data_IF_578906988773
#
_entry.id   IF_578906988773
#
_cell.length_a   1.000
_cell.length_b   1.000
_cell.length_c   1.000
_cell.angle_alpha   90.00
_cell.angle_beta   90.00
_cell.angle_gamma   90.00
#
_symmetry.space_group_name_H-M   'P 1'
#
loop_
_entity.id
_entity.type
_entity.pdbx_description
1 polymer ?
#
# COMPACT_ATOMS: atom_id res chain seq x y z
N UNK A 1 -1.13 11.68 -12.28
CA UNK A 1 -1.32 13.18 -13.17
C UNK A 1 -2.32 13.93 -12.32
N UNK A 2 -3.36 13.46 -11.75
CA UNK A 2 -4.36 14.82 -11.07
C UNK A 2 -3.69 14.70 -9.79
N UNK A 3 -2.72 13.74 -8.73
CA UNK A 3 -2.41 14.37 -7.78
C UNK A 3 -0.64 14.90 -8.35
N UNK A 4 -0.17 14.67 -8.77
CA UNK A 4 1.10 15.82 -9.18
C UNK A 4 0.45 16.94 -9.59
N UNK A 5 -0.46 17.92 -10.19
CA UNK A 5 -1.06 18.92 -10.27
C UNK A 5 -1.73 19.18 -9.67
N UNK A 6 -2.33 19.00 -8.49
CA UNK A 6 -2.78 19.24 -7.32
C UNK A 6 -1.87 19.50 -6.11
N UNK A 7 -0.55 18.69 -5.93
CA UNK A 7 0.41 18.78 -5.32
C UNK A 7 1.25 20.28 -5.98
N UNK A 8 1.56 20.40 -7.56
CA UNK A 8 1.92 22.15 -7.61
C UNK A 8 1.27 22.88 -7.71
N UNK A 9 -0.22 22.71 -8.02
CA UNK A 9 -1.09 23.91 -7.82
C UNK A 9 -1.22 24.56 -5.83
N UNK A 10 -0.83 23.11 -5.03
CA UNK A 10 -0.69 23.55 -3.80
C UNK A 10 -0.02 24.32 -3.25
N UNK A 11 1.75 23.96 -3.99
CA UNK A 11 2.84 24.60 -3.97
C UNK A 11 2.68 26.27 -4.53
N UNK A 12 1.91 26.13 -5.59
CA UNK A 12 1.92 27.44 -6.58
C UNK A 12 0.98 28.56 -5.49
N UNK A 13 0.26 28.12 -4.56
CA UNK A 13 -0.70 28.75 -3.33
C UNK A 13 0.14 29.21 -2.31
N UNK A 14 0.77 27.62 -1.75
CA UNK A 14 1.45 27.49 -0.50
C UNK A 14 2.93 28.73 -0.80
N UNK A 15 3.49 29.14 -1.71
CA UNK A 15 4.36 29.89 -1.69
C UNK A 15 4.22 31.30 -1.54
N UNK A 16 3.48 31.49 -2.28
CA UNK A 16 2.95 33.30 -1.94
C UNK A 16 2.47 33.49 -0.72
N UNK A 17 1.81 32.52 -0.07
CA UNK A 17 0.90 32.53 1.31
C UNK A 17 2.13 32.74 2.50
N UNK A 18 3.22 31.75 1.70
CA UNK A 18 4.24 31.70 2.85
C UNK A 18 5.23 32.96 2.28
N UNK A 19 5.60 33.18 1.49
CA UNK A 19 6.13 34.24 1.56
C UNK A 19 5.51 35.86 2.21
N UNK A 20 3.85 35.91 2.20
CA UNK A 20 3.43 37.17 2.42
C UNK A 20 3.33 36.87 4.06
N UNK A 21 3.45 36.01 4.34
CA UNK A 21 3.14 35.28 6.05
C UNK A 21 4.77 35.93 6.78
N UNK A 22 5.41 35.40 5.63
CA UNK A 22 7.32 35.70 5.97
C UNK A 22 7.06 37.35 5.85
N UNK A 23 6.84 38.04 5.39
CA UNK A 23 7.09 39.63 5.28
C UNK A 23 6.32 40.13 6.82
N UNK A 24 4.94 39.86 6.50
CA UNK A 24 4.16 40.15 7.92
C UNK A 24 4.77 40.47 9.38
N UNK A 25 4.80 39.02 9.65
CA UNK A 25 5.28 38.62 10.66
C UNK A 25 6.93 38.72 10.81
N UNK A 26 7.23 39.78 12.23
CA UNK A 26 8.83 39.69 12.37
C UNK A 26 9.10 38.09 12.59
N UNK A 27 10.59 38.08 11.70
CA UNK A 27 11.28 37.06 11.68
C UNK A 27 11.52 35.82 12.88
N UNK A 28 12.07 36.71 13.98
CA UNK A 28 12.28 35.83 15.62
C UNK A 28 10.96 35.41 15.89
N UNK A 29 10.32 35.89 15.92
CA UNK A 29 8.66 34.85 16.06
C UNK A 29 8.04 34.13 15.64
N UNK A 30 8.37 34.36 13.64
CA UNK A 30 8.37 32.84 13.22
C UNK A 30 8.85 31.90 13.23
N UNK A 31 10.47 31.97 13.30
CA UNK A 31 11.12 31.24 14.35
C UNK A 31 11.01 30.49 15.44
N UNK A 32 11.11 31.41 16.01
CA UNK A 32 10.17 30.60 17.44
C UNK A 32 9.11 29.72 17.29
N UNK A 33 8.20 30.45 16.91
CA UNK A 33 6.19 29.80 16.38
C UNK A 33 6.52 28.68 15.83
N UNK A 34 7.21 28.98 14.77
CA UNK A 34 7.92 28.00 13.72
C UNK A 34 8.57 26.71 13.72
N UNK A 35 9.72 26.74 15.08
CA UNK A 35 10.36 25.85 15.47
C UNK A 35 9.17 25.36 16.87
N UNK A 36 8.34 26.10 17.49
CA UNK A 36 7.84 25.46 17.99
C UNK A 36 6.68 24.60 17.83
N UNK A 37 5.77 24.88 16.64
CA UNK A 37 4.89 24.01 16.20
C UNK A 37 5.32 23.09 15.52
N UNK A 38 6.67 23.14 14.72
CA UNK A 38 7.23 22.29 14.24
C UNK A 38 7.73 21.18 15.14
N UNK A 39 8.11 21.17 15.97
CA UNK A 39 8.77 20.52 17.38
C UNK A 39 7.55 19.82 17.71
N UNK A 40 6.58 20.72 18.29
CA UNK A 40 4.97 20.14 18.79
C UNK A 40 4.51 18.92 17.65
N UNK A 41 4.67 19.81 16.47
CA UNK A 41 3.58 19.06 15.53
C UNK A 41 4.62 17.54 15.23
N UNK A 42 6.11 17.33 14.57
CA UNK A 42 6.77 16.60 14.96
C UNK A 42 6.42 15.37 16.12
N UNK A 43 6.72 16.43 17.28
CA UNK A 43 6.12 15.23 18.52
C UNK A 43 4.74 14.75 18.56
N UNK A 44 3.83 14.82 18.01
CA UNK A 44 2.54 15.04 17.83
C UNK A 44 2.50 13.59 16.80
N UNK A 45 2.97 14.10 15.87
CA UNK A 45 3.18 12.62 14.63
C UNK A 45 3.50 11.57 15.27
N UNK A 46 4.96 11.66 15.58
CA UNK A 46 5.31 10.62 16.30
C UNK A 46 4.94 9.84 17.90
N UNK A 47 3.81 10.26 18.43
CA UNK A 47 3.07 10.25 20.18
C UNK A 47 1.55 9.40 19.75
N UNK A 48 0.90 10.32 18.66
CA UNK A 48 -0.10 9.75 18.25
C UNK A 48 -0.42 9.30 16.73
N UNK A 49 -0.11 7.69 16.81
CA UNK A 49 -0.35 7.36 15.42
C UNK A 49 -1.49 7.67 15.10
N UNK A 50 -2.88 7.51 15.63
CA UNK A 50 -4.07 7.67 14.78
C UNK A 50 -4.55 9.26 14.26
N UNK A 51 -3.80 10.24 15.20
CA UNK A 51 -3.50 11.34 14.56
C UNK A 51 -3.31 11.61 13.04
N UNK A 52 -1.83 11.29 12.68
CA UNK A 52 -1.69 10.98 11.58
C UNK A 52 -2.16 10.53 10.58
N UNK A 53 -3.21 9.47 10.88
CA UNK A 53 -4.33 9.13 9.53
C UNK A 53 -5.50 9.72 9.64
N UNK A 54 -5.49 11.01 10.67
CA UNK A 54 -6.80 11.79 10.00
C UNK A 54 -6.59 12.55 9.16
N UNK A 55 -7.46 13.03 8.45
CA UNK A 55 -7.37 13.54 6.77
C UNK A 55 -6.63 14.91 6.75
N UNK A 56 -6.59 15.87 7.70
CA UNK A 56 -5.93 17.15 8.20
C UNK A 56 -4.23 16.97 8.93
N UNK A 57 -4.19 16.04 9.78
CA UNK A 57 -3.04 15.71 10.01
C UNK A 57 -1.91 14.83 8.91
N UNK A 58 -3.05 13.93 7.67
CA UNK A 58 -2.29 13.27 6.68
C UNK A 58 -2.17 14.26 5.49
N UNK A 59 -2.79 14.98 5.00
CA UNK A 59 -2.09 16.33 4.83
C UNK A 59 -1.24 17.00 4.85
N UNK A 60 -0.60 17.37 5.76
CA UNK A 60 0.32 17.86 6.23
C UNK A 60 1.38 17.17 6.07
N UNK A 61 1.32 15.89 6.92
CA UNK A 61 2.57 14.83 6.96
C UNK A 61 2.68 14.51 5.27
N UNK A 62 1.87 14.12 4.34
CA UNK A 62 2.05 14.57 2.98
C UNK A 62 2.63 15.17 2.34
N UNK A 63 2.12 16.68 2.85
CA UNK A 63 2.90 18.27 2.44
C UNK A 63 4.53 18.15 2.84
N UNK A 64 4.48 17.86 4.02
CA UNK A 64 6.06 17.66 4.31
C UNK A 64 6.47 16.61 4.18
N UNK A 65 6.22 15.67 3.77
CA UNK A 65 7.04 14.33 2.97
C UNK A 65 7.33 14.10 1.95
N UNK A 66 6.49 15.30 0.86
CA UNK A 66 6.63 15.42 -0.75
C UNK A 66 8.01 15.74 -1.09
N UNK A 67 8.80 16.40 -0.25
CA UNK A 67 10.10 16.84 -0.96
C UNK A 67 11.26 15.46 -0.47
N UNK A 68 10.59 14.41 0.18
CA UNK A 68 11.15 13.14 0.28
C UNK A 68 10.51 12.30 -1.35
N UNK A 69 9.87 12.57 -1.82
CA UNK A 69 9.43 11.48 -2.89
C UNK A 69 10.18 12.03 -4.18
N UNK A 70 10.76 11.26 -4.94
CA UNK A 70 11.55 11.09 -6.23
C UNK A 70 11.22 12.45 -6.95
N UNK A 71 9.74 12.58 -7.37
CA UNK A 71 9.02 13.95 -7.68
C UNK A 71 9.67 15.33 -7.01
N UNK A 72 9.54 14.53 -5.53
CA UNK A 72 9.49 16.06 -4.86
C UNK A 72 10.95 16.42 -4.60
N UNK A 73 12.01 15.60 -4.51
CA UNK A 73 13.35 15.68 -4.50
C UNK A 73 14.31 16.19 -5.56
N UNK A 74 13.57 16.16 -6.84
CA UNK A 74 13.99 16.45 -8.38
C UNK A 74 13.48 17.88 -8.27
N UNK A 75 12.01 18.57 -8.04
CA UNK A 75 11.23 19.97 -8.33
C UNK A 75 11.97 20.49 -7.17
N UNK A 76 12.29 19.84 -5.99
CA UNK A 76 13.17 21.25 -4.77
C UNK A 76 14.42 20.93 -5.44
N UNK A 77 15.57 20.33 -5.56
CA UNK A 77 16.69 20.51 -6.59
C UNK A 77 16.62 21.11 -7.59
N UNK A 78 15.63 21.78 -8.33
CA UNK A 78 15.57 22.64 -9.72
C UNK A 78 15.46 23.77 -9.09
N UNK A 79 14.35 23.81 -7.96
CA UNK A 79 14.13 25.62 -7.58
C UNK A 79 14.94 26.18 -6.86
N UNK A 80 15.67 25.19 -5.84
CA UNK A 80 16.48 25.32 -5.11
C UNK A 80 18.04 26.49 -6.11
N UNK A 81 18.32 25.48 -7.29
CA UNK A 81 19.26 25.65 -8.30
C UNK A 81 18.83 26.60 -9.33
N UNK A 82 17.68 26.98 -9.14
CA UNK A 82 17.51 28.40 -9.68
C UNK A 82 17.35 29.95 -8.89
N UNK A 83 16.46 29.19 -7.58
CA UNK A 83 16.21 30.17 -6.96
C UNK A 83 17.84 31.02 -5.74
N UNK A 84 18.78 30.48 -5.77
CA UNK A 84 20.03 30.09 -5.28
C UNK A 84 21.57 30.93 -5.54
N UNK A 85 21.00 30.80 -6.99
CA UNK A 85 22.30 30.54 -7.97
C UNK A 85 21.92 31.32 -9.55
N UNK A 86 20.80 30.77 -9.84
CA UNK A 86 21.19 31.10 -11.10
C UNK A 86 20.36 32.94 -11.14
N UNK A 87 19.02 33.22 -10.27
CA UNK A 87 18.40 34.42 -10.55
C UNK A 87 19.08 35.70 -10.08
N UNK A 88 20.45 35.58 -9.23
CA UNK A 88 21.20 36.21 -9.23
C UNK A 88 22.74 36.30 -9.94
N UNK A 89 22.75 35.49 -10.73
CA UNK A 89 23.68 35.07 -11.39
C UNK A 89 23.80 36.52 -12.58
N UNK A 90 24.82 37.54 -11.99
CA UNK A 90 25.39 38.88 -13.09
C UNK A 90 26.40 38.67 -13.52
N UNK A 91 26.47 38.40 -15.03
CA UNK A 91 27.55 38.33 -15.55
C UNK A 91 27.94 39.84 -15.95
N UNK A 92 29.00 40.16 -15.97
CA UNK A 92 29.65 41.73 -16.28
C UNK A 92 30.50 41.47 -17.84
N UNK A 93 30.33 42.35 -18.86
CA UNK A 93 31.09 42.43 -19.95
C UNK A 93 32.47 43.42 -20.29
N UNK A 94 33.25 43.41 -20.46
CA UNK A 94 34.55 44.41 -20.45
C UNK A 94 35.64 44.14 -20.33
N UNK A 95 36.71 44.55 -20.82
CA UNK A 95 38.52 43.77 -20.81
C UNK A 95 39.00 43.70 -19.74
N UNK A 96 38.34 44.28 -18.08
CA UNK A 96 39.15 44.26 -17.15
C UNK A 96 37.99 43.73 -16.06
N UNK A 97 37.14 42.97 -16.07
CA UNK A 97 36.07 42.71 -15.19
C UNK A 97 36.59 40.98 -14.33
N UNK A 98 36.80 41.13 -13.15
CA UNK A 98 36.75 39.44 -12.73
C UNK A 98 35.58 39.11 -12.62
N UNK A 99 35.23 38.05 -13.15
CA UNK A 99 33.71 36.87 -12.78
C UNK A 99 34.33 36.03 -12.55
N UNK A 100 35.57 35.66 -11.57
CA UNK A 100 35.78 34.46 -10.95
C UNK A 100 34.38 33.89 -10.33
N UNK A 101 33.56 35.05 -9.37
CA UNK A 101 32.29 34.48 -8.59
C UNK A 101 31.15 34.09 -9.51
N UNK A 102 31.32 34.50 -10.80
CA UNK A 102 29.78 34.09 -11.41
C UNK A 102 30.66 33.15 -12.23
N UNK A 103 31.82 32.84 -12.35
CA UNK A 103 32.61 31.59 -13.20
C UNK A 103 32.24 30.28 -11.75
N UNK A 104 32.55 29.92 -10.36
CA UNK A 104 31.90 29.57 -9.75
C UNK A 104 30.68 28.79 -9.68
N UNK A 105 30.15 29.81 -9.69
CA UNK A 105 28.32 29.51 -9.72
C UNK A 105 27.95 28.88 -10.66
N UNK A 106 28.33 29.30 -12.04
CA UNK A 106 28.05 28.32 -13.05
C UNK A 106 28.84 26.69 -12.93
N UNK A 107 29.50 26.93 -12.25
CA UNK A 107 30.45 25.43 -12.03
C UNK A 107 29.40 24.69 -11.49
N UNK A 108 28.95 25.45 -10.06
CA UNK A 108 28.38 24.79 -9.62
C UNK A 108 26.67 24.46 -9.54
N UNK A 109 26.26 25.27 -10.45
CA UNK A 109 25.04 24.80 -10.60
C UNK A 109 25.45 24.17 -12.32
N UNK A 110 26.06 23.62 -13.08
CA UNK A 110 26.50 22.60 -13.93
C UNK A 110 26.43 21.33 -12.86
N UNK A 111 27.45 21.46 -11.95
CA UNK A 111 27.16 20.32 -11.56
C UNK A 111 25.95 20.06 -10.58
N UNK A 112 25.11 20.64 -9.93
CA UNK A 112 24.08 20.02 -9.28
C UNK A 112 22.92 19.60 -10.93
N UNK A 113 22.56 20.86 -11.66
CA UNK A 113 22.26 20.18 -12.74
C UNK A 113 22.30 18.76 -13.46
N UNK A 114 23.53 17.86 -13.55
CA UNK A 114 24.28 17.22 -13.88
C UNK A 114 23.15 16.00 -12.76
N UNK A 115 23.49 16.21 -11.36
CA UNK A 115 23.03 15.75 -10.22
C UNK A 115 22.12 15.15 -10.49
N UNK A 116 21.04 16.48 -11.10
CA UNK A 116 19.41 15.93 -11.00
C UNK A 116 19.13 15.24 -12.38
N UNK A 117 20.08 15.41 -13.04
CA UNK A 117 19.50 14.70 -14.78
C UNK A 117 19.96 13.28 -14.25
N UNK A 118 21.14 12.92 -13.36
CA UNK A 118 21.48 11.67 -12.70
C UNK A 118 20.45 10.94 -12.40
N UNK A 119 19.75 11.70 -11.10
CA UNK A 119 18.87 10.62 -9.89
C UNK A 119 17.73 10.45 -11.01
N UNK A 120 17.06 11.47 -12.13
CA UNK A 120 16.06 11.89 -13.06
C UNK A 120 16.23 10.48 -14.26
N UNK A 121 17.42 10.27 -14.77
CA UNK A 121 18.35 9.21 -15.82
C UNK A 121 17.90 7.90 -14.62
N UNK A 122 18.63 7.91 -13.57
CA UNK A 122 18.21 6.66 -12.89
C UNK A 122 16.63 6.30 -12.47
N UNK A 123 15.97 7.17 -12.28
CA UNK A 123 14.87 6.68 -11.90
C UNK A 123 13.58 6.41 -13.37
N UNK A 124 14.08 6.98 -13.99
CA UNK A 124 13.16 6.57 -15.60
C UNK A 124 13.83 5.78 -16.08
N UNK A 125 14.99 4.96 -15.73
CA UNK A 125 16.14 3.61 -16.65
C UNK A 125 14.83 2.47 -16.40
N UNK A 126 15.06 1.65 -17.43
CA UNK A 126 13.92 0.30 -17.17
C UNK A 126 14.82 -0.62 -16.54
N UNK A 127 15.81 -0.58 -16.47
CA UNK A 127 17.29 -1.30 -15.77
C UNK A 127 16.97 -1.47 -14.20
N UNK A 128 17.03 -0.27 -13.92
CA UNK A 128 16.85 0.37 -12.43
C UNK A 128 15.61 -0.15 -11.85
N UNK A 129 14.42 0.67 -12.71
CA UNK A 129 13.07 0.15 -12.20
C UNK A 129 13.13 -1.31 -11.95
N UNK A 130 13.33 -2.33 -12.30
CA UNK A 130 13.22 -3.42 -12.78
C UNK A 130 14.06 -4.00 -11.11
N UNK A 131 15.54 -3.67 -11.57
CA UNK A 131 15.73 -4.28 -9.77
C UNK A 131 15.56 -3.99 -8.93
N UNK A 132 14.98 -2.31 -8.55
CA UNK A 132 14.23 -2.29 -7.39
C UNK A 132 12.64 -2.81 -7.24
N UNK A 133 11.69 -3.33 -8.28
CA UNK A 133 11.20 -3.87 -8.17
C UNK A 133 11.44 -5.78 -8.03
N UNK A 134 11.81 -5.84 -8.22
CA UNK A 134 12.63 -7.54 -8.38
C UNK A 134 12.97 -7.57 -6.55
N UNK A 135 13.79 -6.58 -6.04
CA UNK A 135 14.17 -6.41 -4.67
C UNK A 135 12.87 -6.34 -3.76
N UNK A 136 12.29 -5.42 -4.04
CA UNK A 136 10.59 -5.60 -3.20
C UNK A 136 9.98 -7.34 -3.24
N UNK A 137 9.74 -7.54 -4.72
CA UNK A 137 9.12 -8.55 -4.80
C UNK A 137 9.90 -9.99 -3.98
N UNK A 138 11.10 -10.00 -3.83
CA UNK A 138 11.86 -11.07 -2.98
C UNK A 138 11.98 -10.42 -1.60
N UNK A 139 11.88 -9.62 -1.12
CA UNK A 139 11.26 -9.60 0.26
C UNK A 139 9.92 -9.67 0.65
N UNK A 140 8.84 -9.60 -0.19
CA UNK A 140 7.90 -10.31 -0.46
C UNK A 140 7.40 -11.69 -0.59
N UNK A 141 8.47 -12.34 -1.29
CA UNK A 141 8.49 -13.82 -1.12
C UNK A 141 8.46 -14.26 0.27
N UNK A 142 9.74 -13.18 0.76
CA UNK A 142 10.22 -13.81 2.07
C UNK A 142 8.96 -13.41 2.95
N UNK A 143 8.44 -12.54 3.22
CA UNK A 143 7.71 -12.18 4.17
C UNK A 143 6.29 -13.08 4.37
N UNK A 144 5.63 -13.54 2.78
CA UNK A 144 4.60 -14.55 2.59
C UNK A 144 5.26 -15.82 3.31
N UNK A 145 6.31 -16.33 2.89
CA UNK A 145 7.10 -17.08 3.74
C UNK A 145 7.34 -17.27 5.36
N UNK A 146 7.38 -16.03 5.71
CA UNK A 146 8.04 -15.93 6.88
C UNK A 146 6.08 -15.98 7.75
N UNK A 147 4.77 -15.57 7.30
CA UNK A 147 3.72 -15.53 7.74
C UNK A 147 3.30 -16.73 7.86
N UNK A 148 3.30 -17.72 7.04
CA UNK A 148 2.90 -19.23 7.08
C UNK A 148 3.82 -20.15 8.09
N UNK A 149 4.64 -19.37 8.52
CA UNK A 149 6.53 -19.80 9.62
C UNK A 149 5.82 -19.83 11.31
N UNK A 150 5.12 -18.19 11.19
CA UNK A 150 5.31 -17.40 12.41
C UNK A 150 4.53 -18.91 13.47
N UNK A 151 4.66 -18.54 15.17
CA UNK A 151 3.49 -18.99 15.85
C UNK A 151 2.61 -18.14 15.51
N UNK A 152 1.15 -19.02 15.14
CA UNK A 152 -0.05 -18.22 15.34
C UNK A 152 -0.40 -18.66 16.91
N UNK A 153 -1.02 -17.20 17.21
CA UNK A 153 -1.09 -17.14 18.94
C UNK A 153 -2.43 -17.91 19.06
N UNK A 154 -2.91 -18.84 20.19
CA UNK A 154 -4.05 -19.08 20.52
C UNK A 154 -4.92 -20.02 19.66
N UNK A 155 -4.42 -20.53 18.60
CA UNK A 155 -4.70 -22.05 17.44
C UNK A 155 -4.73 -23.04 18.49
N UNK A 156 -5.74 -24.20 17.98
CA UNK A 156 -5.43 -24.84 18.61
C UNK A 156 -4.98 -26.14 17.50
N UNK A 157 -4.52 -27.34 17.86
CA UNK A 157 -3.62 -28.15 17.09
C UNK A 157 -4.12 -28.42 15.53
N UNK A 158 -5.35 -28.71 15.77
CA UNK A 158 -6.03 -29.03 14.10
C UNK A 158 -6.22 -27.55 13.51
N UNK A 159 -6.61 -26.20 14.02
CA UNK A 159 -6.53 -24.95 13.51
C UNK A 159 -5.57 -24.69 13.13
N UNK A 160 -3.51 -25.15 13.58
CA UNK A 160 -2.74 -24.51 13.14
C UNK A 160 -2.33 -25.65 12.20
N UNK A 161 -2.83 -27.14 11.85
CA UNK A 161 -2.65 -27.57 10.97
C UNK A 161 -3.73 -26.99 9.79
N UNK A 162 -5.03 -26.98 9.64
CA UNK A 162 -5.58 -26.22 8.80
C UNK A 162 -4.70 -25.32 7.83
N UNK A 163 -4.53 -24.03 9.46
CA UNK A 163 -3.57 -22.63 8.65
C UNK A 163 -2.34 -23.18 7.45
N UNK A 164 -1.95 -23.97 8.46
CA UNK A 164 -0.59 -24.55 7.18
C UNK A 164 -1.24 -25.09 6.02
N UNK A 165 -2.44 -25.95 5.94
CA UNK A 165 -2.60 -26.75 4.48
C UNK A 165 -3.58 -25.27 3.78
N UNK A 166 -3.78 -23.92 4.05
CA UNK A 166 -3.99 -23.02 3.76
C UNK A 166 -5.41 -22.56 3.35
N UNK A 167 -6.24 -23.72 4.70
CA UNK A 167 -7.74 -23.28 5.15
C UNK A 167 -7.79 -21.86 5.86
N UNK A 168 -8.62 -21.11 5.37
CA UNK A 168 -8.71 -20.01 5.73
C UNK A 168 -10.44 -19.57 6.51
N UNK A 169 -10.75 -18.97 7.18
CA UNK A 169 -11.95 -18.55 7.53
C UNK A 169 -12.07 -17.18 6.89
N UNK A 170 -11.61 -15.64 7.02
CA UNK A 170 -10.98 -14.85 6.47
C UNK A 170 -10.80 -14.43 5.47
N UNK A 171 -10.61 -14.11 4.15
CA UNK A 171 -9.84 -13.18 3.09
C UNK A 171 -9.98 -11.45 3.14
N UNK A 172 -9.00 -11.15 3.90
CA UNK A 172 -8.70 -9.54 3.51
C UNK A 172 -8.45 -9.14 2.66
N UNK A 173 -9.30 -8.35 1.66
CA UNK A 173 -8.17 -8.00 0.87
C UNK A 173 -7.76 -6.10 1.00
N UNK A 174 -6.64 -5.96 1.11
CA UNK A 174 -6.51 -4.33 1.24
C UNK A 174 -6.76 -3.14 0.01
N UNK A 175 -7.23 -2.10 0.21
CA UNK A 175 -7.12 -1.52 -1.14
C UNK A 175 -5.86 -0.82 -1.15
N UNK A 176 -5.04 -0.64 -0.64
CA UNK A 176 -4.05 0.20 -0.60
C UNK A 176 -3.91 1.18 -1.70
N UNK A 177 -2.42 0.66 -2.47
CA UNK A 177 -2.49 1.88 -4.20
C UNK A 177 -3.22 1.27 -5.08
N UNK A 178 -4.11 1.74 -5.66
CA UNK A 178 -4.68 1.31 -6.88
C UNK A 178 -3.86 0.96 -8.61
N UNK A 179 -3.72 -0.31 -8.95
CA UNK A 179 -5.06 -0.66 -9.46
C UNK A 179 -5.85 -1.85 -8.51
N UNK A 180 -6.94 -1.89 -7.62
CA UNK A 180 -7.32 -3.01 -7.31
C UNK A 180 -7.53 -4.18 -7.69
N UNK A 181 -7.93 -4.69 -8.98
CA UNK A 181 -8.10 -5.92 -9.73
C UNK A 181 -7.93 -6.55 -9.98
N UNK A 182 -6.35 -6.72 -9.63
CA UNK A 182 -5.37 -8.31 -9.28
C UNK A 182 -5.46 -8.47 -7.71
N UNK A 183 -5.60 -7.97 -7.06
CA UNK A 183 -6.24 -8.14 -5.50
C UNK A 183 -6.83 -8.76 -5.68
N UNK A 184 -8.38 -8.38 -5.69
CA UNK A 184 -9.64 -9.06 -5.82
C UNK A 184 -9.82 -10.27 -7.26
N UNK A 185 -8.71 -10.26 -8.30
CA UNK A 185 -9.10 -11.31 -9.15
C UNK A 185 -8.12 -12.44 -8.35
N UNK A 186 -7.58 -12.68 -7.56
CA UNK A 186 -6.46 -13.69 -6.57
C UNK A 186 -7.40 -13.69 -5.57
N UNK A 187 -7.82 -12.85 -5.00
CA UNK A 187 -9.26 -13.29 -3.86
C UNK A 187 -10.36 -14.10 -4.01
N UNK A 188 -10.89 -13.90 -5.49
CA UNK A 188 -11.39 -14.56 -5.96
C UNK A 188 -11.19 -16.08 -5.96
N UNK A 189 -10.10 -16.25 -6.98
CA UNK A 189 -9.62 -17.24 -7.59
C UNK A 189 -9.65 -18.33 -5.95
N UNK A 190 -8.58 -17.45 -5.43
CA UNK A 190 -8.39 -18.91 -3.89
C UNK A 190 -10.00 -19.29 -3.26
N UNK A 191 -10.89 -18.23 -3.27
CA UNK A 191 -12.54 -18.58 -2.93
C UNK A 191 -13.34 -19.32 -3.93
N UNK A 192 -12.93 -19.13 -5.17
CA UNK A 192 -13.61 -20.49 -6.02
C UNK A 192 -12.99 -22.30 -5.66
N UNK A 193 -11.72 -22.12 -5.56
CA UNK A 193 -10.65 -22.99 -5.01
C UNK A 193 -10.86 -23.36 -3.30
N UNK A 194 -11.34 -22.90 -2.40
CA UNK A 194 -11.83 -23.15 -1.29
C UNK A 194 -13.00 -24.09 -1.77
N UNK A 195 -13.05 -24.96 -0.58
CA UNK A 195 -13.87 -26.38 -0.27
C UNK A 195 -14.91 -25.20 -0.12
N UNK A 196 -16.63 -26.25 -0.97
CA UNK A 196 -17.96 -25.96 -0.85
C UNK A 196 -18.05 -25.80 0.57
N UNK A 197 -17.65 -26.82 1.87
CA UNK A 197 -18.08 -26.80 2.84
C UNK A 197 -17.70 -25.65 4.12
N UNK A 198 -16.71 -24.83 3.25
CA UNK A 198 -15.94 -24.12 4.22
C UNK A 198 -15.28 -22.90 3.66
N UNK A 199 -16.31 -21.94 2.33
CA UNK A 199 -16.39 -20.95 1.73
C UNK A 199 -15.38 -19.90 2.94
N UNK A 200 -14.67 -19.10 2.55
CA UNK A 200 -14.11 -18.35 3.78
C UNK A 200 -14.76 -16.36 3.16
N UNK A 201 -15.20 -16.09 4.14
CA UNK A 201 -15.64 -14.68 3.98
C UNK A 201 -14.82 -13.48 3.12
N UNK A 202 -15.30 -12.47 2.83
CA UNK A 202 -14.11 -11.50 1.61
C UNK A 202 -14.31 -10.48 2.81
N UNK A 203 -13.26 -9.94 2.95
CA UNK A 203 -13.12 -8.74 3.70
C UNK A 203 -12.98 -7.56 2.47
N UNK A 204 -13.14 -6.71 2.23
CA UNK A 204 -12.83 -5.51 1.23
C UNK A 204 -12.38 -4.28 2.45
N UNK A 205 -10.80 -4.15 2.60
CA UNK A 205 -10.59 -2.73 3.70
C UNK A 205 -9.81 -1.84 3.10
N UNK A 206 -10.33 -0.65 3.23
CA UNK A 206 -10.23 0.16 2.98
C UNK A 206 -11.20 1.72 3.02
N UNK A 207 -10.06 2.56 3.86
CA UNK A 207 -11.48 4.03 4.09
C UNK A 207 -10.97 4.93 2.91
N UNK A 208 -11.01 5.97 3.54
CA UNK A 208 -11.19 7.27 2.30
C UNK A 208 -9.49 7.69 1.79
N UNK A 209 -9.51 7.87 0.76
CA UNK A 209 -7.88 8.29 0.90
C UNK A 209 -7.95 9.64 0.03
N UNK A 210 -7.28 10.75 0.11
CA UNK A 210 -7.25 12.13 0.17
C UNK A 210 -7.56 12.74 -0.91
N UNK A 211 -7.23 11.94 -2.54
CA UNK A 211 -6.96 12.06 -3.49
C UNK A 211 -8.15 11.73 -4.26
N UNK A 212 -9.31 11.22 -3.82
CA UNK A 212 -10.84 11.57 -4.16
C UNK A 212 -11.79 12.08 -3.39
N UNK A 213 -13.09 13.14 -4.34
CA UNK A 213 -13.74 14.00 -3.67
C UNK A 213 -15.29 12.98 -2.68
N UNK A 214 -14.77 13.35 -1.70
CA UNK A 214 -16.25 12.52 -0.74
C UNK A 214 -17.58 12.45 -2.09
N UNK A 215 -18.03 11.05 -2.74
CA UNK A 215 -19.16 11.02 -3.30
C UNK A 215 -19.74 9.92 -2.38
N UNK A 216 -20.64 10.68 -1.88
CA UNK A 216 -22.17 9.84 -1.21
C UNK A 216 -22.71 8.69 -2.16
N UNK A 217 -22.89 7.79 -1.49
CA UNK A 217 -23.42 6.57 -2.10
C UNK A 217 -24.09 5.80 -1.41
N UNK A 218 -24.26 4.51 -1.93
CA UNK A 218 -24.54 3.04 -1.32
C UNK A 218 -23.40 2.04 -1.43
N UNK A 219 -22.99 1.09 -0.64
CA UNK A 219 -22.09 -0.03 -1.10
C UNK A 219 -22.41 -0.74 -1.48
N UNK A 220 -21.67 -1.38 -2.62
CA UNK A 220 -21.55 -2.20 -3.78
C UNK A 220 -22.74 -2.11 -4.52
N UNK A 221 -22.36 -1.82 -6.02
CA UNK A 221 -24.15 -2.33 -7.19
C UNK A 221 -24.53 -0.91 -7.19
N UNK A 222 -24.49 0.25 -6.36
CA UNK A 222 -25.51 1.06 -6.50
C UNK A 222 -24.66 2.74 -7.06
N UNK A 223 -24.79 3.00 -8.08
CA UNK A 223 -24.34 4.24 -8.88
C UNK A 223 -24.48 5.48 -7.85
N UNK A 224 -23.60 6.54 -7.73
CA UNK A 224 -23.75 7.67 -6.84
C UNK A 224 -24.98 8.38 -6.99
N UNK A 225 -25.51 8.70 -8.46
CA UNK A 225 -25.88 9.39 -9.05
C UNK A 225 -27.32 9.17 -9.26
N UNK A 226 -27.87 7.76 -9.11
CA UNK A 226 -29.29 7.63 -9.72
C UNK A 226 -29.92 8.25 -8.58
N UNK A 227 -30.62 9.47 -8.43
CA UNK A 227 -31.79 10.07 -8.09
C UNK A 227 -32.97 8.91 -8.11
N UNK A 228 -33.38 8.41 -8.98
CA UNK A 228 -34.72 7.69 -9.21
C UNK A 228 -34.55 5.98 -9.27
N UNK A 229 -33.85 5.47 -8.04
CA UNK A 229 -33.70 4.08 -7.95
C UNK A 229 -34.61 3.85 -6.44
N UNK A 230 -35.69 2.74 -6.46
CA UNK A 230 -36.78 2.43 -5.15
C UNK A 230 -35.86 1.98 -4.22
N UNK A 231 -36.40 2.36 -2.82
CA UNK A 231 -35.79 2.05 -1.40
C UNK A 231 -35.68 0.19 -1.52
N UNK A 232 -36.36 -0.42 -1.70
CA UNK A 232 -36.17 -2.03 -2.45
C UNK A 232 -35.14 -1.96 -2.92
N UNK A 233 -34.54 -1.69 -4.25
CA UNK A 233 -33.55 -1.85 -4.63
C UNK A 233 -32.28 -1.86 -3.78
N UNK A 234 -32.03 -0.64 -3.30
CA UNK A 234 -31.07 -0.11 -2.39
C UNK A 234 -30.72 -1.02 -1.36
N UNK A 235 -32.02 -1.74 -0.46
CA UNK A 235 -32.29 -2.75 0.57
C UNK A 235 -31.76 -4.21 -0.04
N UNK A 236 -32.55 -4.38 -1.64
CA UNK A 236 -32.05 -5.75 -2.28
C UNK A 236 -30.35 -5.36 -2.26
N UNK A 237 -30.20 -4.48 -2.45
CA UNK A 237 -28.11 -4.34 -2.71
C UNK A 237 -27.54 -4.78 -1.83
N UNK A 238 -27.88 -3.62 -0.13
CA UNK A 238 -27.32 -3.89 1.36
C UNK A 238 -27.52 -5.34 1.74
N UNK A 239 -28.59 -6.14 1.59
CA UNK A 239 -28.95 -7.43 1.56
C UNK A 239 -28.01 -8.49 1.03
N UNK A 240 -27.48 -8.38 -0.43
CA UNK A 240 -26.64 -9.00 -0.99
C UNK A 240 -25.00 -8.93 -0.16
N UNK A 241 -25.15 -8.35 0.78
CA UNK A 241 -23.41 -8.26 1.10
C UNK A 241 -23.72 -9.25 2.62
N UNK A 242 -22.57 -9.64 3.04
CA UNK A 242 -22.85 -10.33 4.53
C UNK A 242 -22.46 -9.30 5.46
N UNK A 243 -22.06 -8.31 5.77
CA UNK A 243 -22.18 -6.85 6.45
C UNK A 243 -21.48 -5.97 6.19
N UNK A 244 -22.23 -5.03 6.65
CA UNK A 244 -21.47 -3.74 6.24
C UNK A 244 -21.49 -2.83 7.78
N UNK A 245 -20.98 -2.16 8.80
CA UNK A 245 -20.87 -1.83 9.62
C UNK A 245 -21.53 0.06 9.61
N UNK A 246 -22.11 0.63 8.89
CA UNK A 246 -22.43 1.57 8.50
C UNK A 246 -23.89 1.62 8.92
N UNK A 247 -24.67 0.05 8.08
CA UNK A 247 -25.97 -0.28 8.00
C UNK A 247 -26.35 -1.50 9.16
N UNK A 248 -25.17 -1.46 10.62
CA UNK A 248 -25.29 -2.73 11.26
C UNK A 248 -26.94 -3.19 11.62
N UNK A 249 -27.92 -2.10 11.96
CA UNK A 249 -28.92 -1.98 12.46
C UNK A 249 -30.15 -3.18 11.12
N UNK A 250 -29.64 -3.18 9.78
CA UNK A 250 -30.12 -3.67 9.15
C UNK A 250 -29.48 -5.53 8.84
N UNK A 251 -28.46 -5.69 9.49
CA UNK A 251 -28.18 -7.01 9.52
C UNK A 251 -28.83 -7.60 11.58
N UNK A 252 -28.34 -7.39 12.03
CA UNK A 252 -28.62 -7.77 13.50
C UNK A 252 -30.34 -7.77 13.69
N UNK A 253 -30.61 -6.92 13.34
CA UNK A 253 -32.25 -6.79 13.08
C UNK A 253 -33.54 -6.38 12.67
N UNK A 254 -32.90 -6.99 11.12
CA UNK A 254 -33.93 -6.89 9.90
C UNK A 254 -35.42 -6.92 9.97
N UNK A 255 -35.61 -7.32 10.86
CA UNK A 255 -37.62 -7.31 11.20
C UNK A 255 -37.63 -5.95 12.23
N UNK A 256 -36.88 -5.23 12.15
CA UNK A 256 -37.23 -3.73 12.83
C UNK A 256 -36.62 -2.32 12.20
N UNK A 257 -36.49 -2.79 11.56
CA UNK A 257 -35.43 -1.60 10.36
C UNK A 257 -36.72 -0.64 10.00
N UNK A 258 -37.13 -0.13 10.37
CA UNK A 258 -38.09 0.78 9.61
C UNK A 258 -37.80 1.39 8.27
N UNK A 259 -38.92 1.62 7.48
CA UNK A 259 -39.41 1.83 6.06
C UNK A 259 -38.64 3.66 5.93
N UNK A 260 -37.70 4.11 6.95
CA UNK A 260 -37.37 5.40 6.46
C UNK A 260 -35.82 5.16 5.45
N UNK A 261 -35.69 6.72 4.50
CA UNK A 261 -35.00 6.66 3.91
C UNK A 261 -33.60 6.14 4.31
N UNK A 262 -33.36 4.87 3.40
CA UNK A 262 -32.04 4.45 3.83
C UNK A 262 -30.27 5.61 3.52
N UNK A 263 -29.61 5.67 4.62
CA UNK A 263 -28.82 7.11 4.58
C UNK A 263 -28.04 6.88 3.46
N UNK A 264 -27.50 8.01 2.24
CA UNK A 264 -26.27 7.70 1.42
C UNK A 264 -25.03 7.84 2.99
N UNK A 265 -24.01 6.94 2.41
CA UNK A 265 -22.76 7.14 3.52
C UNK A 265 -21.70 7.34 2.60
N UNK A 266 -20.78 8.20 3.19
CA UNK A 266 -19.46 8.64 2.10
C UNK A 266 -18.96 7.25 1.48
N UNK A 267 -18.68 7.08 0.61
CA UNK A 267 -18.73 5.89 -0.19
C UNK A 267 -16.43 6.04 -0.01
N UNK A 268 -15.55 4.99 -0.06
CA UNK A 268 -14.49 4.72 0.53
C UNK A 268 -13.95 3.33 -0.32
N UNK A 269 -12.66 3.64 -0.20
CA UNK A 269 -12.17 2.52 -1.34
C UNK A 269 -12.43 0.90 -1.11
N UNK A 270 -12.99 0.24 0.11
CA UNK A 270 -13.79 -0.76 0.03
C UNK A 270 -15.07 -0.59 -0.72
N UNK A 271 -15.32 0.26 -0.45
CA UNK A 271 -16.66 0.71 -1.72
C UNK A 271 -16.44 0.46 -3.21
N UNK A 272 -15.30 1.09 -3.70
CA UNK A 272 -14.65 0.98 -5.36
C UNK A 272 -14.21 -0.52 -4.96
N UNK A 273 -13.76 -1.03 -4.65
CA UNK A 273 -13.17 -2.47 -4.56
C UNK A 273 -14.44 -3.21 -5.05
N UNK A 274 -15.28 -3.28 -4.37
CA UNK A 274 -16.73 -3.65 -4.16
C UNK A 274 -17.60 -3.40 -5.67
N UNK A 275 -17.14 -2.39 -5.85
CA UNK A 275 -18.01 -2.02 -7.82
C UNK A 275 -17.09 -3.05 -8.37
N UNK A 276 -15.43 -3.08 -8.43
CA UNK A 276 -14.63 -3.17 -8.88
C UNK A 276 -15.04 -5.42 -9.55
N UNK A 277 -15.48 -5.80 -8.06
CA UNK A 277 -15.80 -7.28 -7.97
C UNK A 277 -16.83 -7.07 -8.92
N UNK A 278 -18.01 -6.10 -9.08
CA UNK A 278 -19.48 -6.12 -9.94
C UNK A 278 -18.83 -6.63 -11.62
N UNK A 279 -17.71 -6.84 -12.15
CA UNK A 279 -17.35 -7.12 -13.27
C UNK A 279 -16.71 -8.16 -13.79
N UNK A 280 -16.53 -8.90 -12.19
CA UNK A 280 -16.18 -10.46 -12.73
C UNK A 280 -17.53 -11.47 -12.46
N UNK A 281 -17.38 -12.49 -13.71
CA UNK A 281 -18.64 -13.21 -13.72
C UNK A 281 -19.34 -14.22 -12.67
N UNK A 282 -18.68 -14.24 -11.48
CA UNK A 282 -18.67 -14.93 -10.23
C UNK A 282 -19.41 -14.36 -9.17
N UNK A 283 -19.45 -13.20 -9.16
CA UNK A 283 -20.21 -11.84 -8.65
C UNK A 283 -21.42 -12.59 -7.68
N UNK A 284 -22.15 -13.12 -8.56
CA UNK A 284 -23.73 -13.34 -7.78
C UNK A 284 -23.29 -14.59 -6.37
N UNK A 285 -22.21 -15.31 -6.55
CA UNK A 285 -22.15 -16.17 -5.79
C UNK A 285 -21.64 -15.76 -4.89
N UNK A 286 -20.43 -14.79 -5.13
CA UNK A 286 -19.42 -14.55 -4.12
C UNK A 286 -20.38 -13.36 -3.24
N UNK A 287 -21.35 -12.75 -3.76
CA UNK A 287 -21.68 -11.18 -2.73
C UNK A 287 -22.15 -10.92 -1.76
N UNK A 288 -22.64 -12.64 -1.06
CA UNK A 288 -23.00 -13.15 0.20
C UNK A 288 -22.05 -13.36 1.62
N UNK A 289 -21.07 -13.39 0.72
CA UNK A 289 -19.75 -13.66 1.26
C UNK A 289 -19.06 -12.07 1.80
N UNK A 290 -19.27 -10.90 0.87
CA UNK A 290 -18.66 -9.61 0.88
C UNK A 290 -18.92 -9.12 2.32
N UNK A 291 -17.66 -8.57 3.22
CA UNK A 291 -17.57 -7.73 4.19
C UNK A 291 -17.27 -6.77 4.08
N UNK A 292 -17.43 -5.20 4.02
CA UNK A 292 -16.87 -3.90 4.19
C UNK A 292 -16.26 -3.57 5.37
N UNK A 293 -15.42 -2.93 5.27
CA UNK A 293 -14.51 -2.50 6.25
C UNK A 293 -14.08 -0.89 5.66
N UNK A 294 -15.24 0.00 5.67
CA UNK A 294 -14.51 1.33 5.46
C UNK A 294 -13.92 2.18 6.09
N UNK A 295 -12.79 2.09 7.14
CA UNK A 295 -12.38 3.16 7.92
C UNK A 295 -10.85 2.66 7.59
N UNK A 296 -10.33 1.21 7.30
CA UNK A 296 -9.19 1.58 6.81
C UNK A 296 -8.13 2.17 6.55
N UNK A 297 -7.67 3.45 7.09
CA UNK A 297 -6.85 4.12 5.98
C UNK A 297 -5.29 4.41 5.39
N UNK A 298 -4.77 3.18 6.49
CA UNK A 298 -3.56 2.55 6.41
C UNK A 298 -3.06 0.83 5.99
N UNK A 299 -2.08 0.91 6.08
CA UNK A 299 -2.17 -1.07 6.29
C UNK A 299 -2.54 -1.55 7.66
N UNK A 300 -1.65 -0.68 8.71
CA UNK A 300 -1.55 -0.70 10.06
C UNK A 300 -3.24 -0.52 10.50
N UNK A 301 -3.62 0.19 10.44
CA UNK A 301 -5.48 1.09 10.39
C UNK A 301 -6.24 0.00 10.25
N UNK A 302 -6.55 -0.63 8.86
CA UNK A 302 -6.72 -1.64 8.38
C UNK A 302 -6.45 -2.35 9.22
N UNK A 303 -6.07 -3.20 9.87
CA UNK A 303 -5.46 -4.20 10.76
C UNK A 303 -6.29 -4.05 11.77
N UNK A 304 -6.40 -2.69 12.65
CA UNK A 304 -7.06 -2.51 13.69
C UNK A 304 -8.30 -2.45 13.42
N UNK A 305 -8.73 -1.89 12.68
CA UNK A 305 -10.30 -1.90 12.28
C UNK A 305 -11.26 -3.07 11.92
N UNK A 306 -9.90 -3.66 11.56
CA UNK A 306 -10.55 -5.72 11.09
C UNK A 306 -10.47 -6.13 12.42
N UNK A 307 -9.70 -6.14 13.26
CA UNK A 307 -9.73 -6.21 14.70
C UNK A 307 -11.12 -5.88 15.31
N UNK A 308 -11.35 -4.83 15.26
CA UNK A 308 -12.68 -3.89 15.79
C UNK A 308 -13.86 -5.01 14.77
N UNK A 309 -14.26 -5.04 13.73
CA UNK A 309 -14.87 -5.77 12.88
C UNK A 309 -15.41 -7.17 13.64
N UNK A 310 -14.11 -7.60 13.36
CA UNK A 310 -14.42 -8.91 13.69
C UNK A 310 -15.27 -9.30 14.83
N UNK A 311 -14.49 -8.21 16.11
CA UNK A 311 -15.37 -8.64 17.33
C UNK A 311 -16.54 -8.19 17.67
N UNK A 312 -16.46 -7.21 16.57
CA UNK A 312 -18.19 -6.90 16.36
C UNK A 312 -19.02 -7.80 15.80
N UNK A 313 -18.90 -8.25 14.67
CA UNK A 313 -19.35 -9.48 14.08
C UNK A 313 -19.85 -10.68 15.15
N UNK A 314 -18.79 -10.80 15.85
CA UNK A 314 -18.88 -12.04 16.59
C UNK A 314 -19.84 -11.66 17.64
N UNK A 315 -19.98 -10.62 18.45
CA UNK A 315 -20.75 -9.90 19.31
C UNK A 315 -22.04 -10.39 18.63
N UNK A 316 -22.30 -9.89 17.50
CA UNK A 316 -23.81 -9.88 16.86
C UNK A 316 -24.13 -11.24 16.24
N UNK A 317 -23.12 -12.16 16.67
CA UNK A 317 -23.91 -13.74 15.94
C UNK A 317 -23.77 -13.70 14.05
N UNK A 318 -22.89 -12.76 13.78
CA UNK A 318 -22.70 -12.56 12.18
C UNK A 318 -21.46 -13.56 12.41
N UNK A 319 -20.56 -13.56 12.90
CA UNK A 319 -20.26 -14.86 12.37
C UNK A 319 -20.17 -16.02 13.24
N UNK A 320 -19.56 -17.23 13.10
CA UNK A 320 -20.38 -18.17 14.28
C UNK A 320 -19.13 -17.96 15.43
N UNK A 321 -19.73 -17.81 16.22
CA UNK A 321 -18.81 -17.58 17.79
C UNK A 321 -17.88 -18.52 18.15
N UNK A 322 -16.47 -18.24 17.68
CA UNK A 322 -15.40 -19.41 18.10
C UNK A 322 -15.01 -18.76 19.10
N UNK A 323 -14.96 -19.21 20.52
CA UNK A 323 -14.53 -19.26 22.09
C UNK A 323 -13.10 -18.63 21.66
N UNK A 324 -12.18 -18.53 20.59
CA UNK A 324 -10.77 -18.40 20.20
C UNK A 324 -10.78 -16.90 19.30
N UNK A 325 -10.12 -16.16 19.90
CA UNK A 325 -10.11 -14.86 19.37
C UNK A 325 -9.16 -14.40 18.53
N UNK A 326 -9.13 -15.83 17.41
CA UNK A 326 -7.80 -15.96 16.52
C UNK A 326 -8.44 -16.44 15.43
N UNK A 327 -9.16 -16.11 14.44
CA UNK A 327 -9.66 -16.80 13.19
C UNK A 327 -8.40 -16.87 12.42
N UNK A 328 -8.23 -17.71 11.27
CA UNK A 328 -7.89 -17.93 10.42
C UNK A 328 -8.17 -16.91 9.52
N UNK A 329 -6.88 -15.56 9.23
CA UNK A 329 -6.78 -14.81 8.21
C UNK A 329 -5.77 -15.00 7.53
N UNK A 330 -6.30 -14.61 5.87
CA UNK A 330 -5.30 -14.70 4.67
C UNK A 330 -5.34 -12.93 4.31
N UNK A 331 -4.12 -12.52 4.35
CA UNK A 331 -4.34 -11.03 3.74
C UNK A 331 -3.42 -10.85 2.25
N UNK A 332 -4.56 -10.28 1.37
CA UNK A 332 -3.81 -10.48 0.21
C UNK A 332 -4.27 -9.17 -0.40
N UNK A 333 -2.76 -8.67 -0.39
CA UNK A 333 -2.02 -7.14 -0.84
C UNK A 333 -1.33 -7.50 -2.00
N UNK A 334 -0.19 -6.34 -2.36
CA UNK A 334 0.60 -6.10 -3.74
C UNK A 334 2.02 -6.78 -3.31
N UNK A 335 3.13 -7.48 -3.95
CA UNK A 335 4.47 -7.50 -3.82
C UNK A 335 4.76 -6.60 -3.13
N UNK A 336 4.56 -5.71 -3.78
CA UNK A 336 5.60 -4.34 -3.40
C UNK A 336 5.26 -4.00 -1.86
N UNK A 337 3.76 -3.89 -1.40
CA UNK A 337 3.48 -3.62 0.06
C UNK A 337 4.05 -4.75 1.30
N UNK A 338 3.92 -6.18 0.81
CA UNK A 338 3.61 -7.34 1.70
C UNK A 338 4.49 -7.86 2.69
N UNK A 339 5.83 -6.45 2.77
CA UNK A 339 6.71 -6.81 3.59
C UNK A 339 6.03 -5.46 4.93
N UNK A 340 5.32 -4.67 4.73
CA UNK A 340 4.60 -3.67 5.49
C UNK A 340 3.38 -4.18 5.66
N UNK A 341 2.89 -4.87 5.15
CA UNK A 341 1.29 -5.46 5.92
C UNK A 341 1.99 -6.74 6.47
N UNK A 342 3.22 -7.57 6.43
CA UNK A 342 3.28 -8.70 7.15
C UNK A 342 3.43 -7.99 8.43
N UNK A 343 4.39 -7.02 8.64
CA UNK A 343 4.76 -7.00 9.73
C UNK A 343 4.12 -6.29 10.56
N UNK A 344 2.75 -5.04 9.97
CA UNK A 344 1.75 -4.86 10.65
C UNK A 344 1.12 -5.46 11.28
N UNK A 345 0.27 -6.30 10.62
CA UNK A 345 -0.59 -7.50 10.79
C UNK A 345 0.17 -8.25 12.12
N UNK A 346 1.34 -8.36 11.96
CA UNK A 346 1.99 -9.16 12.98
C UNK A 346 2.36 -8.67 14.52
N UNK A 347 2.40 -7.07 14.00
CA UNK A 347 2.23 -6.40 15.41
C UNK A 347 0.60 -6.10 16.13
N UNK A 348 -0.57 -6.51 15.30
CA UNK A 348 -1.55 -6.62 16.31
C UNK A 348 -1.94 -7.28 16.27
N UNK A 349 -1.22 -8.73 16.77
CA UNK A 349 -1.85 -10.30 17.13
C UNK A 349 -2.95 -10.74 16.49
N UNK A 350 -2.81 -10.24 14.85
CA UNK A 350 -3.64 -11.16 14.25
C UNK A 350 -3.28 -12.64 13.58
N UNK A 351 -4.17 -13.66 13.64
CA UNK A 351 -3.56 -14.72 13.05
C UNK A 351 -3.41 -14.51 11.68
N UNK A 352 -3.15 -14.19 10.98
CA UNK A 352 -3.10 -13.93 9.63
C UNK A 352 -1.66 -14.58 8.62
N UNK A 353 -1.99 -15.08 8.13
CA UNK A 353 -0.92 -15.26 7.00
C UNK A 353 -1.12 -14.51 5.70
N UNK A 354 -0.34 -14.27 4.90
CA UNK A 354 -0.60 -13.17 3.58
C UNK A 354 -0.28 -13.81 2.26
N UNK A 355 -0.89 -13.43 1.71
CA UNK A 355 -0.85 -13.38 -0.14
C UNK A 355 -0.41 -12.72 -1.05
N UNK A 356 -0.07 -12.97 -1.89
CA UNK A 356 0.28 -11.08 -2.89
C UNK A 356 -0.24 -12.02 -4.30
N UNK A 357 -1.05 -10.61 -4.45
CA UNK A 357 -1.94 -11.02 -6.03
C UNK A 357 -0.72 -10.55 -7.21
N UNK A 358 -0.88 -11.27 -8.24
CA UNK A 358 -0.17 -11.26 -9.71
C UNK A 358 -0.43 -9.57 -9.99
N UNK A 359 0.62 -8.76 -10.14
CA UNK A 359 0.05 -7.49 -10.73
C UNK A 359 1.25 -7.56 -12.08
N UNK A 360 0.54 -7.29 -13.51
CA UNK A 360 1.23 -7.79 -15.12
C UNK A 360 2.83 -7.34 -14.76
N UNK A 361 2.87 -5.93 -14.13
CA UNK A 361 3.94 -5.42 -14.21
C UNK A 361 4.94 -5.42 -12.93
N UNK A 362 4.53 -6.18 -11.89
CA UNK A 362 5.08 -6.55 -10.68
C UNK A 362 4.86 -7.94 -10.57
N UNK A 363 5.31 -8.74 -10.90
CA UNK A 363 5.10 -10.11 -10.70
C UNK A 363 6.20 -10.69 -11.85
N UNK A 364 6.91 -11.26 -11.59
CA UNK A 364 7.85 -12.77 -11.80
C UNK A 364 7.49 -13.73 -11.12
N UNK A 365 7.14 -14.75 -12.55
CA UNK A 365 6.84 -16.12 -12.18
C UNK A 365 8.38 -17.02 -11.32
N UNK A 366 9.68 -16.38 -11.62
CA UNK A 366 10.69 -16.81 -11.57
C UNK A 366 11.75 -16.01 -11.07
N UNK A 367 11.97 -15.32 -10.54
CA UNK A 367 12.69 -14.24 -9.63
C UNK A 367 14.00 -14.55 -10.04
N UNK A 368 14.55 -15.64 -10.08
CA UNK A 368 16.55 -16.36 -10.47
C UNK A 368 16.17 -16.06 -11.39
N UNK A 369 15.33 -16.47 -12.53
CA UNK A 369 15.41 -16.30 -14.28
C UNK A 369 15.06 -14.97 -15.14
N UNK A 370 14.64 -14.11 -13.89
CA UNK A 370 13.75 -13.00 -14.59
C UNK A 370 14.34 -11.79 -13.76
N UNK A 371 14.76 -11.57 -13.22
CA UNK A 371 14.87 -10.27 -12.45
C UNK A 371 16.80 -10.39 -13.12
N UNK A 372 17.61 -9.34 -12.67
CA UNK A 372 18.88 -8.96 -12.83
C UNK A 372 19.85 -9.37 -11.48
N UNK A 373 20.82 -9.30 -11.94
CA UNK A 373 22.01 -9.28 -10.68
C UNK A 373 21.56 -7.99 -9.56
N UNK A 374 21.81 -8.37 -8.09
CA UNK A 374 22.09 -9.55 -7.45
C UNK A 374 20.78 -10.88 -7.28
N UNK A 375 19.73 -10.72 -7.76
CA UNK A 375 18.87 -11.42 -7.51
C UNK A 375 19.00 -13.00 -8.29
N UNK A 376 19.43 -11.99 -9.34
CA UNK A 376 19.16 -13.29 -10.45
C UNK A 376 20.90 -14.18 -10.98
N UNK A 377 21.42 -15.05 -10.91
CA UNK A 377 22.58 -15.60 -10.76
C UNK A 377 22.99 -14.86 -12.11
N UNK A 378 22.88 -14.64 -13.07
CA UNK A 378 23.06 -13.98 -14.46
C UNK A 378 22.62 -12.59 -14.51
N UNK A 379 23.54 -11.90 -15.20
CA UNK A 379 22.52 -10.33 -15.80
C UNK A 379 22.66 -10.50 -16.97
N UNK A 380 21.59 -10.92 -17.16
CA UNK A 380 20.81 -11.05 -18.81
C UNK A 380 20.79 -9.56 -19.20
N UNK A 381 21.61 -8.79 -19.98
CA UNK A 381 21.45 -7.67 -20.73
C UNK A 381 20.23 -7.48 -21.74
N UNK A 382 19.17 -7.32 -21.05
CA UNK A 382 18.01 -6.94 -22.58
C UNK A 382 18.18 -5.32 -22.43
N UNK A 383 18.14 -5.32 -24.46
CA UNK A 383 18.39 -4.07 -24.96
C UNK A 383 17.44 -3.17 -24.25
N UNK A 384 15.80 -3.40 -23.78
CA UNK A 384 14.93 -2.47 -22.92
C UNK A 384 15.34 -2.08 -21.88
N UNK A 385 16.18 -2.49 -21.35
CA UNK A 385 16.74 -2.22 -19.64
C UNK A 385 17.87 -0.78 -20.46
N UNK A 386 18.07 -0.46 -21.14
CA UNK A 386 18.69 0.72 -21.67
C UNK A 386 18.08 1.72 -22.15
N UNK A 387 16.57 1.62 -22.51
CA UNK A 387 15.74 2.72 -22.35
C UNK A 387 15.28 3.40 -20.88
N UNK A 388 14.80 4.81 -21.68
CA UNK A 388 14.16 5.38 -20.84
C UNK A 388 12.94 5.74 -21.03
N UNK A 389 11.72 5.60 -19.58
CA UNK A 389 10.40 5.46 -19.88
C UNK A 389 9.39 6.09 -19.07
N UNK A 390 8.16 6.75 -18.71
CA UNK A 390 7.70 7.30 -17.55
C UNK A 390 6.69 6.16 -16.68
N UNK A 391 6.34 5.35 -17.81
CA UNK A 391 6.31 3.63 -17.15
C UNK A 391 7.39 3.17 -15.70
N UNK A 392 8.58 3.39 -15.71
CA UNK A 392 10.11 3.37 -15.16
C UNK A 392 9.74 4.24 -13.99
N UNK A 393 9.88 5.76 -14.38
CA UNK A 393 9.35 6.32 -13.45
C UNK A 393 8.07 6.67 -12.45
N UNK A 394 7.00 5.57 -12.88
CA UNK A 394 6.06 5.36 -12.11
C UNK A 394 6.59 4.39 -10.92
N UNK A 395 6.60 3.96 -11.89
CA UNK A 395 7.28 2.41 -11.16
C UNK A 395 8.59 2.82 -9.73
N UNK A 396 9.30 3.50 -9.94
CA UNK A 396 10.54 3.61 -9.28
C UNK A 396 10.20 4.82 -8.09
N UNK A 397 8.93 5.59 -8.44
CA UNK A 397 8.23 6.40 -7.54
C UNK A 397 7.40 5.47 -6.86
N UNK A 398 7.07 4.38 -7.31
CA UNK A 398 5.89 3.65 -6.02
C UNK A 398 7.05 3.15 -5.02
N UNK A 399 7.84 2.52 -5.68
CA UNK A 399 9.11 1.46 -4.76
C UNK A 399 9.78 2.59 -3.97
N UNK A 400 10.18 3.85 -4.55
CA UNK A 400 10.31 4.67 -3.37
C UNK A 400 10.08 5.27 -2.15
N UNK A 401 8.38 5.57 -2.93
CA UNK A 401 7.64 5.42 -1.90
C UNK A 401 7.17 4.46 -0.84
N UNK A 402 6.93 3.35 -1.03
CA UNK A 402 7.17 2.08 0.00
C UNK A 402 8.15 2.34 0.51
N UNK A 403 9.36 2.25 0.17
CA UNK A 403 10.75 2.25 1.51
C UNK A 403 10.68 3.32 1.91
N UNK A 404 9.90 5.28 1.51
CA UNK A 404 9.80 6.05 2.55
C UNK A 404 9.13 5.44 3.80
N UNK A 405 7.87 5.14 3.03
CA UNK A 405 6.69 4.60 4.09
C UNK A 405 7.66 3.57 5.32
N UNK A 406 7.79 2.41 5.06
CA UNK A 406 8.73 1.43 5.72
C UNK A 406 9.42 2.08 6.35
N UNK A 407 10.54 3.25 6.13
CA UNK A 407 11.13 4.03 7.00
C UNK A 407 10.85 5.02 8.14
N UNK A 408 8.98 5.72 7.58
CA UNK A 408 8.37 6.10 8.70
C UNK A 408 7.77 5.25 9.63
N UNK A 409 7.49 3.99 9.22
CA UNK A 409 6.76 3.29 9.63
C UNK A 409 7.91 2.46 11.01
N UNK A 410 9.18 1.92 10.71
CA UNK A 410 9.92 1.54 11.15
C UNK A 410 10.66 2.76 12.77
N UNK A 411 10.24 4.04 12.23
CA UNK A 411 11.15 5.19 12.99
C UNK A 411 9.75 5.72 13.81
N UNK A 412 8.72 5.31 13.75
CA UNK A 412 7.69 5.20 14.87
C UNK A 412 6.95 4.18 15.44
N UNK A 413 8.37 3.24 15.48
CA UNK A 413 8.05 2.06 16.41
C UNK A 413 7.24 0.94 15.78
N UNK A 414 6.84 1.15 14.95
CA UNK A 414 5.38 0.30 13.93
C UNK A 414 5.51 -1.13 13.88
N UNK A 415 7.06 -0.94 13.42
CA UNK A 415 7.93 -2.36 13.16
C UNK A 415 9.04 -2.22 13.63
N UNK A 416 8.93 -3.37 14.57
CA UNK A 416 9.87 -3.68 15.28
C UNK A 416 11.05 -4.35 14.76
N UNK A 417 12.11 -4.09 14.21
CA UNK A 417 13.36 -4.68 13.62
C UNK A 417 12.97 -5.69 14.23
N UNK A 418 13.38 -7.08 13.90
CA UNK A 418 13.35 -8.19 14.65
C UNK A 418 14.54 -8.37 15.77
N UNK A 419 13.39 -8.44 17.30
CA UNK A 419 13.63 -8.68 18.10
C UNK A 419 13.90 -10.54 18.43
N UNK A 420 15.04 -11.34 18.28
CA UNK A 420 14.91 -12.49 18.18
C UNK A 420 14.45 -13.69 16.80
N UNK A 421 15.85 -14.00 16.36
CA UNK A 421 16.30 -15.02 15.11
C UNK A 421 14.96 -15.67 13.72
N UNK A 422 15.31 -14.94 13.29
CA UNK A 422 15.10 -15.84 11.58
C UNK A 422 15.98 -15.32 10.71
N UNK A 423 16.78 -15.99 10.36
CA UNK A 423 17.88 -16.33 9.49
C UNK A 423 16.47 -17.34 8.60
N UNK A 424 16.83 -17.06 7.15
CA UNK A 424 16.16 -17.50 6.00
C UNK A 424 16.91 -18.87 5.81
N UNK A 425 15.85 -20.35 6.47
CA UNK A 425 15.86 -21.26 6.29
C UNK A 425 15.81 -21.18 4.48
N UNK A 426 16.99 -21.27 4.02
CA UNK A 426 17.71 -21.71 2.54
C UNK A 426 17.81 -23.34 2.97
N UNK A 427 16.77 -24.53 2.73
CA UNK A 427 17.50 -26.17 2.43
C UNK A 427 18.33 -25.64 2.03
N UNK A 428 19.93 -25.54 2.28
CA UNK A 428 20.77 -26.31 1.62
C UNK A 428 20.29 -27.50 0.25
N UNK A 429 19.92 -27.16 -1.02
CA UNK A 429 19.50 -27.89 -1.78
C UNK A 429 20.19 -29.44 -0.69
N UNK A 430 18.89 -30.17 -1.28
CA UNK A 430 19.56 -31.73 -0.59
C UNK A 430 20.85 -32.37 -1.39
N UNK A 431 21.67 -32.96 -0.47
CA UNK A 431 22.32 -33.43 -1.61
C UNK A 431 21.80 -34.69 -2.41
N UNK A 432 22.10 -35.09 -3.77
CA UNK A 432 21.01 -35.17 -4.92
C UNK A 432 21.34 -37.18 -3.86
N UNK A 433 20.18 -37.59 -3.84
CA UNK A 433 19.76 -39.10 -3.04
C UNK A 433 20.57 -39.91 -4.14
N UNK A 434 21.64 -40.58 -3.56
CA UNK A 434 21.96 -41.88 -4.64
C UNK A 434 21.13 -42.54 -5.50
N UNK A 435 21.05 -42.22 -6.49
CA UNK A 435 20.37 -43.29 -7.70
C UNK A 435 19.92 -44.42 -7.19
N UNK A 436 19.19 -44.68 -6.86
CA UNK A 436 18.27 -46.46 -6.62
C UNK A 436 18.65 -47.10 -7.66
N UNK A 437 19.45 -47.98 -7.50
CA UNK A 437 19.40 -48.90 -8.84
C UNK A 437 18.42 -49.25 -9.27
N UNK A 438 18.57 -48.57 -10.30
CA UNK A 438 17.13 -49.96 -11.20
C UNK A 438 17.55 -50.90 -11.06
N UNK A 439 17.25 -52.43 -10.60
CA UNK A 439 17.74 -53.62 -10.67
C UNK A 439 16.88 -54.16 -12.41
N UNK A 440 17.62 -53.54 -13.68
CA UNK A 440 16.82 -53.82 -14.86
C UNK A 440 16.83 -55.43 -15.11
N UNK A 441 15.55 -56.02 -14.31
CA UNK A 441 14.98 -57.32 -14.70
C UNK A 441 14.71 -57.78 -15.92
N UNK A 442 15.91 -58.05 -17.30
CA UNK A 442 15.29 -58.72 -18.31
C UNK A 442 15.41 -59.89 -18.28
N UNK A 443 13.83 -60.33 -18.86
CA UNK A 443 13.92 -61.96 -19.55
C UNK A 443 14.08 -62.05 -20.99
N UNK A 444 15.34 -63.15 -20.91
CA UNK A 444 15.59 -63.89 -22.11
C UNK A 444 16.39 -63.54 -22.89
N UNK A 445 17.42 -64.04 -23.20
CA UNK A 445 18.02 -65.35 -24.05
C UNK A 445 19.36 -65.67 -23.84
#
# INVERSE_FOLDING_TARGET
>A
MFDLLTNILIWLIAIPVFTILFKAIPKDWFRLFGTVIFTALIAIIFANFRFVEDPIPKIVVDFLSFPFTLTGILLLLMVLNYSFRLKDLKIKSGDKVDNKNAIERVSAVTRESLIILLIFAIATNNATAELFTCYLEQQSVNAVEQSNRRPVLNLSDQDLADFRLGVYDLYVVLAENPPYEPRLQEAVRLWTAAPPQQKPFIILSGGKRTTYPPTQGYPCLIEPESENRSKEEVRTAIAGLRYDPRYEAYFTKPSQTSTEALPKVELSEADQMCVALTSFSNIAEIRQFIIIEPLGRSVRGSGDEISKLIKSMEKNRLLREDPRNSRRILAVTSPIEATRTFMSFKNQALNTSLKTAAYPYDRHSDLAAQCPWPIGAKFDLKPKYFLFSAESFLKSERIWTEIKELIIYTLRFWLRPPLTDERPYYPNPAPPSPLTSQKSYYPNS
#
